data_IF_375331517635
#
_entry.id   IF_375331517635
#
_cell.length_a   1.000
_cell.length_b   1.000
_cell.length_c   1.000
_cell.angle_alpha   90.00
_cell.angle_beta   90.00
_cell.angle_gamma   90.00
#
_symmetry.space_group_name_H-M   'P 1'
#
loop_
_entity.id
_entity.type
_entity.pdbx_description
1 polymer ?
#
# COMPACT_ATOMS: atom_id res chain seq x y z
N UNK A 1 33.37 -40.03 -50.15
CA UNK A 1 32.09 -39.45 -49.73
C UNK A 1 31.27 -39.82 -49.00
N UNK A 2 31.29 -39.55 -47.23
CA UNK A 2 30.99 -40.24 -46.39
C UNK A 2 29.08 -39.99 -45.78
N UNK A 3 28.09 -40.93 -46.74
CA UNK A 3 26.98 -40.69 -45.85
C UNK A 3 26.19 -41.12 -44.34
N UNK A 4 25.75 -40.14 -43.54
CA UNK A 4 25.82 -40.55 -42.45
C UNK A 4 24.24 -40.39 -42.57
N UNK A 5 23.64 -41.70 -42.86
CA UNK A 5 22.06 -41.92 -42.08
C UNK A 5 22.03 -41.59 -40.42
N UNK A 6 21.12 -40.91 -40.11
CA UNK A 6 20.84 -41.03 -38.96
C UNK A 6 19.87 -41.66 -38.41
N UNK A 7 19.34 -42.42 -37.69
CA UNK A 7 18.78 -43.19 -36.93
C UNK A 7 17.73 -42.48 -36.01
N UNK A 8 16.72 -42.80 -36.64
CA UNK A 8 15.21 -41.70 -35.73
C UNK A 8 14.63 -43.14 -34.62
N UNK A 9 15.13 -42.68 -33.19
CA UNK A 9 14.21 -43.81 -32.32
C UNK A 9 12.96 -43.64 -32.45
N UNK A 10 11.93 -44.15 -32.15
CA UNK A 10 10.54 -44.21 -32.40
C UNK A 10 10.32 -43.62 -30.61
N UNK A 11 9.60 -43.29 -30.00
CA UNK A 11 9.38 -43.24 -28.71
C UNK A 11 7.54 -42.66 -28.53
N UNK A 12 7.42 -44.02 -28.26
CA UNK A 12 5.58 -44.32 -27.61
C UNK A 12 4.74 -43.65 -27.05
N UNK A 13 3.85 -43.13 -27.42
CA UNK A 13 2.68 -42.98 -26.82
C UNK A 13 2.22 -42.66 -25.52
N UNK A 14 2.46 -41.94 -24.54
CA UNK A 14 2.19 -42.41 -23.80
C UNK A 14 0.85 -41.71 -22.87
N UNK A 15 -0.60 -42.69 -23.48
CA UNK A 15 -2.08 -41.85 -22.52
C UNK A 15 -1.86 -41.74 -21.00
N UNK A 16 -1.73 -41.11 -20.24
CA UNK A 16 -2.08 -41.03 -18.89
C UNK A 16 -3.19 -40.11 -18.47
N UNK A 17 -4.08 -41.24 -18.37
CA UNK A 17 -5.53 -40.42 -17.65
C UNK A 17 -5.18 -39.52 -16.11
N UNK A 18 -5.71 -38.63 -16.01
CA UNK A 18 -5.22 -37.92 -14.69
C UNK A 18 -6.45 -38.58 -14.28
N UNK A 19 -6.69 -39.51 -13.48
CA UNK A 19 -7.50 -39.38 -12.09
C UNK A 19 -7.19 -38.41 -10.57
N UNK A 20 -7.81 -37.61 -10.39
CA UNK A 20 -7.61 -36.36 -9.52
C UNK A 20 -7.40 -36.85 -8.04
N UNK A 21 -6.40 -36.67 -7.60
CA UNK A 21 -6.39 -36.87 -5.90
C UNK A 21 -6.45 -35.72 -5.46
N UNK A 22 -7.75 -34.75 -5.20
CA UNK A 22 -8.01 -33.83 -3.99
C UNK A 22 -9.27 -34.11 -3.50
N UNK A 23 -9.61 -35.08 -3.05
CA UNK A 23 -10.54 -35.18 -2.47
C UNK A 23 -9.97 -35.88 -0.75
N UNK A 24 -10.25 -35.23 0.19
CA UNK A 24 -9.65 -35.60 2.06
C UNK A 24 -8.32 -35.16 2.07
N UNK A 25 -8.48 -33.18 2.35
CA UNK A 25 -7.99 -32.52 3.37
C UNK A 25 -9.19 -32.20 4.20
N UNK A 26 -8.98 -32.54 5.22
CA UNK A 26 -9.05 -32.65 6.97
C UNK A 26 -8.57 -31.01 7.31
N UNK A 27 -8.93 -29.90 7.17
CA UNK A 27 -8.78 -28.79 7.84
C UNK A 27 -9.02 -28.80 9.54
N UNK A 28 -8.25 -29.09 9.92
CA UNK A 28 -8.01 -28.59 11.49
C UNK A 28 -7.06 -27.15 11.61
N UNK A 29 -8.39 -26.73 11.86
CA UNK A 29 -8.10 -25.09 11.99
C UNK A 29 -6.86 -24.69 13.08
N UNK A 30 -5.88 -24.29 12.63
CA UNK A 30 -4.50 -23.31 13.90
C UNK A 30 -5.63 -22.03 14.57
N UNK A 31 -5.95 -21.85 15.09
CA UNK A 31 -6.13 -20.95 16.27
C UNK A 31 -4.66 -19.73 15.99
N UNK A 32 -4.22 -18.76 14.93
CA UNK A 32 -4.26 -18.14 14.86
C UNK A 32 -4.33 -16.33 15.59
N UNK A 33 -3.72 -15.97 16.74
CA UNK A 33 -4.33 -14.77 17.58
C UNK A 33 -4.11 -13.59 15.70
N UNK A 34 -5.27 -13.08 15.95
CA UNK A 34 -5.26 -12.27 14.48
C UNK A 34 -4.58 -10.79 14.94
N UNK A 35 -3.75 -10.43 14.34
CA UNK A 35 -3.31 -9.11 14.99
C UNK A 35 -4.02 -8.28 13.37
N UNK A 36 -5.08 -7.43 13.75
CA UNK A 36 -5.79 -6.59 12.94
C UNK A 36 -4.77 -5.42 12.61
N UNK A 37 -4.48 -5.57 11.55
CA UNK A 37 -4.65 -4.12 11.10
C UNK A 37 -5.12 -3.70 10.07
N UNK A 38 -5.99 -2.51 10.56
CA UNK A 38 -6.97 -2.63 10.08
C UNK A 38 -6.59 -1.63 8.33
N UNK A 39 -6.70 -2.51 7.34
CA UNK A 39 -6.35 -1.52 6.24
C UNK A 39 -7.18 -0.84 5.84
N UNK A 40 -7.61 0.55 5.85
CA UNK A 40 -8.67 1.75 5.57
C UNK A 40 -8.27 1.85 4.21
N UNK A 41 -8.63 1.46 3.10
CA UNK A 41 -8.86 1.90 1.94
C UNK A 41 -9.22 2.69 1.33
N UNK A 42 -8.69 3.93 0.90
CA UNK A 42 -8.95 5.34 0.64
C UNK A 42 -9.38 4.87 -0.78
N UNK A 43 -10.12 4.74 -1.30
CA UNK A 43 -11.15 4.64 -2.86
C UNK A 43 -11.26 5.98 -2.84
N UNK A 44 -10.43 6.98 -3.70
CA UNK A 44 -11.10 7.99 -4.32
C UNK A 44 -10.99 8.09 -5.91
N UNK A 45 -12.57 7.44 -5.85
CA UNK A 45 -13.60 7.46 -7.32
C UNK A 45 -12.84 8.84 -8.40
N UNK A 46 -12.50 8.92 -9.08
CA UNK A 46 -12.89 9.16 -10.74
C UNK A 46 -13.08 8.91 -11.40
N UNK A 47 -15.15 9.09 -11.89
CA UNK A 47 -15.95 9.30 -12.64
C UNK A 47 -15.62 10.40 -13.52
N UNK A 48 -15.35 10.45 -14.49
CA UNK A 48 -15.55 11.75 -15.09
C UNK A 48 -16.91 11.30 -15.90
N UNK A 49 -17.94 11.84 -15.49
CA UNK A 49 -19.20 12.22 -16.24
C UNK A 49 -20.13 13.47 -16.42
N UNK A 50 -19.69 13.57 -17.82
CA UNK A 50 -20.21 14.85 -18.51
C UNK A 50 -21.50 15.04 -18.84
N UNK A 51 -22.40 16.04 -18.21
CA UNK A 51 -23.84 16.63 -18.17
C UNK A 51 -23.42 18.05 -17.67
N UNK A 52 -24.60 18.82 -18.87
CA UNK A 52 -24.95 20.22 -18.79
C UNK A 52 -24.88 20.83 -17.76
N UNK A 53 -24.80 22.41 -17.78
CA UNK A 53 -25.52 24.09 -17.53
C UNK A 53 -26.91 23.67 -16.44
N UNK A 54 -26.43 24.25 -15.26
CA UNK A 54 -27.27 25.21 -14.78
C UNK A 54 -27.04 26.30 -13.85
N UNK A 55 -27.37 27.60 -13.89
CA UNK A 55 -27.11 28.84 -13.38
C UNK A 55 -26.82 29.29 -11.67
N UNK A 56 -26.59 30.37 -11.83
CA UNK A 56 -25.80 30.60 -10.38
C UNK A 56 -26.37 31.02 -9.31
N UNK A 57 -25.81 30.49 -7.74
CA UNK A 57 -26.37 30.32 -6.44
C UNK A 57 -25.50 31.69 -6.16
N UNK A 58 -25.53 32.93 -5.67
CA UNK A 58 -25.08 33.71 -4.51
C UNK A 58 -25.31 33.60 -3.31
N UNK A 59 -24.20 33.31 -2.24
CA UNK A 59 -24.75 33.79 -1.00
C UNK A 59 -23.71 34.55 -0.48
N UNK A 60 -23.75 35.22 -0.22
CA UNK A 60 -23.19 36.30 0.55
C UNK A 60 -22.74 36.19 2.28
N UNK A 61 -21.19 36.78 2.15
CA UNK A 61 -20.84 36.96 3.56
C UNK A 61 -21.66 37.84 4.40
N UNK A 62 -21.61 37.61 5.99
CA UNK A 62 -21.78 38.59 6.94
C UNK A 62 -20.26 38.90 7.72
N UNK A 63 -19.72 39.97 7.81
CA UNK A 63 -18.48 40.09 7.74
C UNK A 63 -19.51 41.00 10.23
N UNK A 64 -18.93 40.43 10.94
CA UNK A 64 -19.25 41.19 12.64
C UNK A 64 -17.96 41.63 12.88
N UNK A 65 -17.99 42.90 12.87
CA UNK A 65 -16.96 43.88 13.90
C UNK A 65 -17.85 44.68 14.38
N UNK A 66 -17.79 44.90 16.11
CA UNK A 66 -18.15 45.69 16.80
C UNK A 66 -17.64 45.33 18.59
N UNK A 67 -17.20 45.79 19.63
CA UNK A 67 -17.04 47.29 19.73
C UNK A 67 -16.04 47.24 20.69
N UNK A 68 -15.17 48.40 21.43
CA UNK A 68 -15.09 48.80 22.09
C UNK A 68 -15.65 49.01 23.53
N UNK A 69 -15.58 49.28 24.82
CA UNK A 69 -15.70 50.46 25.98
C UNK A 69 -14.61 49.55 26.86
N UNK A 70 -13.40 49.86 27.58
CA UNK A 70 -12.94 51.67 27.60
C UNK A 70 -13.29 51.75 29.37
N UNK A 71 -12.47 52.01 30.17
CA UNK A 71 -12.51 52.87 31.70
C UNK A 71 -12.76 52.07 33.04
N UNK A 72 -11.72 51.27 33.84
CA UNK A 72 -10.66 52.31 34.50
C UNK A 72 -11.37 52.74 36.15
N UNK A 73 -10.63 52.84 37.12
CA UNK A 73 -9.67 52.59 37.93
C UNK A 73 -9.62 51.95 39.41
N UNK A 74 -8.30 51.73 40.25
CA UNK A 74 -8.00 52.20 41.08
C UNK A 74 -8.55 51.12 42.55
N UNK A 75 -7.63 50.28 42.95
CA UNK A 75 -6.45 50.93 44.25
C UNK A 75 -5.66 49.96 44.99
N UNK A 76 -4.28 50.41 44.85
CA UNK A 76 -3.34 50.24 46.30
C UNK A 76 -3.48 49.23 47.36
N UNK A 77 -2.40 48.39 47.50
CA UNK A 77 -1.76 47.87 48.40
C UNK A 77 0.01 47.39 48.22
N UNK A 78 1.04 48.13 47.93
CA UNK A 78 1.84 47.42 49.36
C UNK A 78 2.07 45.87 49.68
N UNK A 79 3.03 45.09 49.77
CA UNK A 79 4.56 45.11 49.12
C UNK A 79 5.32 44.61 49.89
N UNK A 80 6.19 43.38 49.71
CA UNK A 80 7.55 43.01 50.13
C UNK A 80 8.72 42.38 49.31
N UNK A 81 9.70 43.43 49.13
CA UNK A 81 11.07 42.95 48.39
C UNK A 81 11.27 41.50 49.00
N UNK A 82 12.17 40.78 47.92
CA UNK A 82 12.98 39.79 47.88
C UNK A 82 13.80 39.40 46.91
N UNK A 83 15.23 39.53 47.00
CA UNK A 83 16.17 39.86 45.83
C UNK A 83 15.95 38.26 45.43
N UNK A 84 17.10 38.37 44.36
CA UNK A 84 17.53 37.32 42.97
C UNK A 84 17.68 35.94 42.95
N UNK A 85 17.93 35.46 41.86
CA UNK A 85 18.75 35.85 40.82
C UNK A 85 18.96 35.88 39.36
N UNK A 86 19.13 36.69 38.77
CA UNK A 86 18.91 36.58 37.22
C UNK A 86 19.98 35.45 36.57
N UNK A 87 20.24 34.74 37.14
CA UNK A 87 20.61 33.21 36.55
C UNK A 87 21.51 32.44 35.73
N UNK A 88 19.75 32.23 35.65
CA UNK A 88 18.92 30.46 35.16
C UNK A 88 18.58 31.11 33.38
N UNK A 89 18.46 31.84 33.02
CA UNK A 89 17.84 32.51 31.97
C UNK A 89 19.30 32.87 30.78
N UNK A 90 20.53 33.11 31.11
CA UNK A 90 21.38 33.13 30.58
C UNK A 90 22.19 31.72 30.42
N UNK A 91 22.41 30.88 31.19
CA UNK A 91 22.75 29.39 31.01
C UNK A 91 21.50 28.72 30.27
N UNK A 92 20.40 28.53 30.21
CA UNK A 92 19.59 27.58 28.83
C UNK A 92 20.05 28.36 27.40
N UNK A 93 19.96 29.75 27.17
CA UNK A 93 20.33 30.52 26.50
C UNK A 93 21.43 30.19 25.31
N UNK A 94 23.11 29.83 26.32
CA UNK A 94 24.12 29.40 25.69
C UNK A 94 23.93 27.92 25.68
N UNK A 95 23.41 27.41 26.75
CA UNK A 95 23.63 25.86 26.06
C UNK A 95 22.56 25.37 24.67
N UNK A 96 21.12 26.52 24.54
CA UNK A 96 20.58 26.30 23.16
C UNK A 96 21.71 26.53 22.14
N UNK A 97 22.56 27.77 22.11
CA UNK A 97 23.23 28.16 21.01
C UNK A 97 24.32 27.57 20.90
N UNK A 98 25.06 26.60 22.24
CA UNK A 98 26.70 25.94 21.94
C UNK A 98 25.56 24.63 20.71
N UNK A 99 24.34 24.19 21.35
CA UNK A 99 24.21 22.57 20.63
C UNK A 99 23.73 23.12 19.23
N UNK A 100 23.23 24.45 19.10
CA UNK A 100 23.14 25.10 17.39
C UNK A 100 24.42 25.16 16.66
N UNK A 101 25.76 25.15 17.60
CA UNK A 101 26.65 25.57 16.97
C UNK A 101 27.63 24.38 16.56
N UNK A 102 27.19 23.33 17.68
CA UNK A 102 28.08 21.90 17.17
C UNK A 102 27.19 21.40 15.65
N UNK A 103 25.90 21.84 15.87
CA UNK A 103 25.34 20.80 14.89
C UNK A 103 25.38 21.41 13.63
N UNK A 104 25.60 22.71 13.19
CA UNK A 104 26.18 23.26 12.44
C UNK A 104 27.07 23.12 11.41
N UNK A 105 28.21 22.99 12.85
CA UNK A 105 29.81 22.67 11.44
C UNK A 105 29.55 21.08 11.61
N UNK A 106 28.81 20.02 11.96
CA UNK A 106 28.89 18.56 11.80
C UNK A 106 28.12 18.38 10.26
N UNK A 107 27.49 19.53 9.73
CA UNK A 107 26.84 19.22 8.77
C UNK A 107 27.54 19.82 7.22
N UNK A 108 28.51 21.16 7.37
CA UNK A 108 29.05 21.05 6.77
C UNK A 108 29.96 20.47 6.22
N UNK A 109 30.77 19.57 7.16
CA UNK A 109 31.53 18.48 7.31
C UNK A 109 30.61 17.49 6.25
N UNK A 110 30.11 17.07 6.90
CA UNK A 110 29.15 15.39 6.03
C UNK A 110 28.34 15.60 4.94
N UNK A 111 28.26 17.14 4.61
CA UNK A 111 27.79 17.43 2.80
C UNK A 111 28.63 17.40 2.31
N UNK A 112 30.29 17.90 2.52
CA UNK A 112 31.47 17.97 1.56
C UNK A 112 31.74 16.00 1.50
N UNK A 113 32.00 15.06 2.67
CA UNK A 113 31.59 13.84 2.94
C UNK A 113 30.74 13.21 1.97
N UNK A 114 29.66 13.56 1.79
CA UNK A 114 28.89 13.15 0.97
C UNK A 114 28.84 13.01 0.20
N UNK A 115 29.16 14.69 -0.27
CA UNK A 115 29.44 14.56 -2.33
C UNK A 115 30.93 13.93 -2.61
N UNK A 116 31.93 13.94 -1.87
CA UNK A 116 33.26 12.97 -2.00
C UNK A 116 32.75 11.61 -1.93
N UNK A 117 32.24 10.51 -1.29
CA UNK A 117 31.23 9.27 -1.80
C UNK A 117 30.87 9.36 -3.12
N UNK A 118 29.53 10.70 -3.14
CA UNK A 118 29.20 10.11 -4.55
C UNK A 118 29.87 10.88 -5.44
N UNK A 119 30.74 11.42 -5.33
CA UNK A 119 31.80 11.26 -6.39
C UNK A 119 32.55 10.13 -6.74
N UNK A 120 33.00 9.42 -5.60
CA UNK A 120 33.48 8.15 -6.24
C UNK A 120 32.59 6.98 -6.82
N UNK A 121 31.38 6.63 -5.90
CA UNK A 121 30.51 5.53 -6.11
C UNK A 121 28.85 5.70 -5.93
N UNK A 122 28.41 4.84 -5.98
CA UNK A 122 26.42 4.76 -5.72
C UNK A 122 26.67 4.56 -3.93
N UNK A 123 25.68 5.45 -3.40
CA UNK A 123 25.86 4.92 -1.89
C UNK A 123 24.03 4.79 -1.93
N UNK A 124 24.17 3.56 -1.19
CA UNK A 124 23.41 2.67 -0.56
C UNK A 124 22.96 3.57 0.67
N UNK A 125 21.21 4.42 0.10
CA UNK A 125 21.02 5.50 1.77
C UNK A 125 19.88 4.19 2.73
N UNK A 126 19.28 3.19 1.86
CA UNK A 126 18.57 2.62 2.72
C UNK A 126 18.16 1.02 2.36
N UNK A 127 18.10 0.47 2.80
CA UNK A 127 17.92 -0.95 2.88
C UNK A 127 16.96 -1.43 3.96
N UNK A 128 16.03 -2.61 3.15
CA UNK A 128 14.67 -2.50 3.66
C UNK A 128 14.98 -3.74 5.12
N UNK A 129 14.40 -3.86 6.23
CA UNK A 129 14.74 -5.27 6.95
C UNK A 129 14.00 -6.55 6.14
N UNK A 130 15.01 -7.84 6.65
CA UNK A 130 14.94 -8.95 6.22
C UNK A 130 13.43 -9.61 6.31
N UNK A 131 12.56 -9.20 7.57
CA UNK A 131 11.17 -9.82 7.21
C UNK A 131 10.43 -9.27 6.18
N UNK A 132 10.76 -8.34 5.33
CA UNK A 132 9.71 -7.46 4.61
C UNK A 132 9.92 -8.36 3.19
N UNK A 133 10.67 -9.36 2.50
CA UNK A 133 11.04 -9.93 1.90
C UNK A 133 9.95 -11.20 2.40
N UNK A 134 10.00 -11.63 3.01
CA UNK A 134 8.85 -12.75 3.83
C UNK A 134 7.39 -12.67 3.75
N UNK A 135 7.41 -11.41 3.90
CA UNK A 135 5.46 -10.60 4.20
C UNK A 135 5.23 -10.44 2.50
N UNK A 136 6.65 -10.16 1.31
CA UNK A 136 5.81 -9.86 0.14
C UNK A 136 5.78 -11.04 -0.67
N UNK A 137 6.58 -12.09 -0.21
CA UNK A 137 6.20 -13.73 -0.78
C UNK A 137 5.18 -14.42 -0.48
N UNK A 138 4.59 -13.60 0.84
CA UNK A 138 3.14 -13.74 1.68
C UNK A 138 2.11 -13.42 0.44
N UNK A 139 2.29 -11.86 0.50
CA UNK A 139 1.17 -11.29 -0.16
C UNK A 139 1.11 -11.89 -1.38
N UNK A 140 2.41 -12.27 -2.62
CA UNK A 140 2.34 -12.70 -3.67
C UNK A 140 1.75 -14.23 -3.68
N UNK A 141 1.88 -15.22 -2.44
CA UNK A 141 1.46 -16.55 -2.67
C UNK A 141 -0.05 -16.16 -2.35
N UNK A 142 -0.49 -15.26 -1.21
CA UNK A 142 -2.20 -15.14 -1.02
C UNK A 142 -2.87 -14.67 -2.23
N UNK A 143 -1.85 -13.52 -3.57
CA UNK A 143 -2.75 -13.17 -4.39
C UNK A 143 -2.68 -14.22 -5.69
N UNK A 144 -1.92 -15.34 -5.73
CA UNK A 144 -2.23 -16.64 -6.54
C UNK A 144 -3.24 -17.26 -5.90
N UNK A 145 -3.27 -17.44 -4.50
CA UNK A 145 -5.06 -18.40 -3.62
C UNK A 145 -6.30 -17.64 -4.66
N UNK A 146 -6.05 -16.42 -4.25
CA UNK A 146 -7.18 -15.56 -4.51
C UNK A 146 -7.36 -15.78 -6.21
N UNK A 147 -6.22 -16.31 -7.19
CA UNK A 147 -6.66 -16.26 -8.56
C UNK A 147 -7.36 -17.72 -8.77
N UNK A 148 -6.68 -18.63 -7.76
CA UNK A 148 -7.42 -20.27 -7.69
C UNK A 148 -8.32 -20.00 -7.23
N UNK A 149 -8.49 -19.22 -6.52
CA UNK A 149 -10.23 -19.17 -5.30
C UNK A 149 -11.83 -18.81 -6.41
N UNK A 150 -11.08 -18.02 -6.77
CA UNK A 150 -11.97 -17.60 -7.78
C UNK A 150 -12.12 -17.66 -9.17
N UNK A 151 -10.81 -18.54 -9.79
CA UNK A 151 -10.72 -19.37 -10.71
C UNK A 151 -12.15 -20.24 -10.82
N UNK A 152 -11.91 -21.35 -9.38
CA UNK A 152 -12.66 -22.52 -9.29
C UNK A 152 -14.25 -21.96 -9.28
N UNK A 153 -14.52 -21.08 -8.54
CA UNK A 153 -15.71 -20.61 -8.23
C UNK A 153 -16.48 -20.14 -9.79
N UNK A 154 -15.56 -19.55 -11.16
CA UNK A 154 -15.91 -19.38 -12.19
C UNK A 154 -15.86 -20.49 -13.36
N UNK A 155 -15.25 -21.54 -13.18
CA UNK A 155 -15.34 -23.03 -13.65
C UNK A 155 -16.60 -23.34 -13.53
N UNK A 156 -16.86 -23.58 -11.93
CA UNK A 156 -18.18 -23.99 -11.25
C UNK A 156 -19.71 -23.04 -11.48
N UNK A 157 -19.37 -21.65 -12.07
CA UNK A 157 -20.23 -21.05 -12.22
C UNK A 157 -20.61 -21.33 -14.28
N UNK A 158 -19.64 -21.67 -14.66
CA UNK A 158 -18.96 -21.87 -16.41
C UNK A 158 -20.08 -23.26 -16.06
N UNK A 159 -19.73 -23.91 -15.42
CA UNK A 159 -20.54 -26.04 -15.92
C UNK A 159 -21.94 -26.02 -14.92
N UNK A 160 -21.86 -25.30 -14.22
CA UNK A 160 -23.51 -25.50 -13.05
C UNK A 160 -24.15 -24.54 -13.06
N UNK A 161 -24.23 -23.62 -13.70
CA UNK A 161 -25.12 -22.31 -13.48
C UNK A 161 -25.84 -22.57 -14.11
N UNK A 162 -27.29 -22.77 -13.68
CA UNK A 162 -28.74 -22.92 -14.19
C UNK A 162 -29.31 -21.82 -13.98
N UNK A 163 -30.36 -21.75 -15.20
CA UNK A 163 -31.22 -20.78 -14.85
C UNK A 163 -32.85 -21.15 -13.96
N UNK A 164 -32.72 -20.77 -12.90
CA UNK A 164 -33.46 -21.19 -11.69
C UNK A 164 -35.06 -20.39 -12.24
N UNK A 165 -35.90 -20.66 -13.18
CA UNK A 165 -37.21 -19.64 -13.23
C UNK A 165 -37.95 -19.68 -11.91
N UNK A 166 -37.60 -20.15 -10.93
CA UNK A 166 -37.92 -20.16 -9.47
C UNK A 166 -38.46 -18.77 -8.94
N UNK A 167 -37.31 -18.13 -9.64
CA UNK A 167 -36.88 -16.44 -8.65
C UNK A 167 -37.81 -15.31 -10.29
N UNK A 168 -37.87 -15.79 -11.56
CA UNK A 168 -38.66 -15.34 -12.26
C UNK A 168 -39.70 -15.33 -11.96
N UNK A 169 -40.38 -13.87 -11.87
CA UNK A 169 -41.56 -13.12 -11.06
C UNK A 169 -43.18 -13.37 -12.26
N UNK A 170 -42.60 -14.51 -13.21
CA UNK A 170 -43.56 -14.80 -13.66
C UNK A 170 -44.00 -16.06 -13.59
N UNK A 171 -44.77 -16.75 -12.20
CA UNK A 171 -45.22 -18.21 -12.52
C UNK A 171 -46.89 -18.06 -12.71
N UNK A 172 -47.43 -18.70 -14.11
CA UNK A 172 -48.31 -18.80 -14.46
C UNK A 172 -49.40 -19.73 -13.10
N UNK A 173 -50.59 -19.37 -12.37
CA UNK A 173 -51.08 -20.05 -11.71
C UNK A 173 -50.78 -21.54 -12.07
N UNK A 174 -50.58 -22.32 -10.13
CA UNK A 174 -50.61 -23.41 -10.14
C UNK A 174 -51.62 -24.65 -11.15
N UNK A 175 -50.90 -25.70 -11.70
CA UNK A 175 -51.62 -26.53 -12.27
C UNK A 175 -52.49 -27.61 -11.11
N UNK A 176 -53.94 -28.12 -11.43
CA UNK A 176 -54.52 -28.73 -10.33
C UNK A 176 -54.16 -29.85 -9.91
N UNK A 177 -53.93 -30.17 -8.40
CA UNK A 177 -53.26 -31.04 -7.42
C UNK A 177 -53.37 -32.54 -8.45
N UNK A 178 -52.51 -33.59 -8.47
CA UNK A 178 -52.37 -34.76 -8.96
C UNK A 178 -52.71 -35.57 -7.90
N UNK A 179 -53.44 -36.61 -8.35
CA UNK A 179 -54.04 -37.75 -6.93
C UNK A 179 -53.21 -38.42 -6.71
N UNK A 180 -53.47 -39.11 -5.58
CA UNK A 180 -52.75 -39.49 -4.78
C UNK A 180 -52.37 -40.99 -5.52
N UNK A 181 -51.29 -41.48 -5.63
CA UNK A 181 -50.44 -42.87 -6.18
C UNK A 181 -49.50 -42.91 -7.27
N UNK A 182 -48.86 -41.77 -7.91
CA UNK A 182 -47.58 -41.27 -8.74
C UNK A 182 -46.12 -41.21 -7.82
N UNK A 183 -45.95 -41.93 -7.33
CA UNK A 183 -44.17 -41.87 -6.80
C UNK A 183 -43.32 -41.89 -8.03
N UNK A 184 -43.77 -40.67 -9.42
CA UNK A 184 -42.65 -41.10 -10.11
C UNK A 184 -41.11 -40.20 -10.11
N UNK A 185 -40.22 -40.89 -9.81
CA UNK A 185 -39.14 -40.21 -9.69
C UNK A 185 -38.80 -38.96 -10.74
N UNK A 186 -39.35 -38.23 -9.98
CA UNK A 186 -39.28 -37.04 -11.10
C UNK A 186 -37.96 -35.83 -10.89
N UNK A 187 -37.11 -36.42 -11.32
CA UNK A 187 -35.20 -36.28 -11.64
C UNK A 187 -35.69 -34.82 -12.55
N UNK A 188 -36.05 -33.82 -11.71
CA UNK A 188 -36.23 -32.89 -12.19
C UNK A 188 -34.81 -32.18 -12.46
N UNK A 189 -34.38 -32.31 -13.77
CA UNK A 189 -33.03 -32.23 -14.50
C UNK A 189 -33.08 -30.84 -14.77
N UNK A 190 -32.70 -29.47 -13.92
CA UNK A 190 -32.96 -28.53 -13.74
C UNK A 190 -32.02 -28.00 -15.29
N UNK A 191 -32.80 -27.15 -16.44
CA UNK A 191 -32.01 -26.61 -17.51
C UNK A 191 -31.04 -26.25 -17.23
N UNK A 192 -29.57 -26.29 -17.64
CA UNK A 192 -28.56 -25.31 -17.81
C UNK A 192 -29.02 -23.99 -18.34
N UNK A 193 -28.62 -22.82 -17.74
CA UNK A 193 -28.59 -21.75 -18.42
C UNK A 193 -27.90 -21.34 -19.65
N UNK A 194 -28.29 -20.53 -20.32
CA UNK A 194 -27.91 -19.91 -21.91
C UNK A 194 -26.37 -19.58 -21.65
N UNK A 195 -25.21 -20.49 -22.77
CA UNK A 195 -24.19 -20.01 -23.12
C UNK A 195 -23.61 -18.63 -22.62
N UNK A 196 -23.89 -17.43 -23.19
CA UNK A 196 -23.90 -16.28 -22.77
C UNK A 196 -24.09 -15.93 -21.44
N UNK A 197 -24.86 -16.29 -20.74
CA UNK A 197 -24.82 -16.11 -19.12
C UNK A 197 -23.92 -16.96 -18.70
N UNK A 198 -23.80 -17.77 -18.93
CA UNK A 198 -22.79 -18.36 -18.16
C UNK A 198 -21.19 -18.00 -18.28
N UNK A 199 -21.03 -17.41 -19.52
CA UNK A 199 -19.69 -16.72 -19.77
C UNK A 199 -19.68 -15.80 -19.24
N UNK A 200 -20.61 -14.43 -19.23
CA UNK A 200 -20.56 -13.43 -18.80
C UNK A 200 -20.55 -13.61 -16.95
N UNK A 201 -21.20 -14.83 -16.75
CA UNK A 201 -21.03 -14.74 -14.52
C UNK A 201 -19.56 -15.11 -14.57
N UNK A 202 -19.34 -16.44 -15.11
CA UNK A 202 -17.98 -16.31 -15.32
C UNK A 202 -16.78 -15.34 -15.44
N UNK A 203 -16.48 -14.92 -16.52
CA UNK A 203 -15.97 -13.50 -16.54
C UNK A 203 -15.98 -12.80 -15.86
N UNK A 204 -17.05 -12.12 -15.14
CA UNK A 204 -17.26 -11.42 -13.90
C UNK A 204 -16.36 -11.48 -12.63
N UNK A 205 -16.67 -13.14 -12.44
CA UNK A 205 -16.26 -13.70 -11.35
C UNK A 205 -14.44 -13.87 -11.42
N UNK A 206 -14.14 -14.25 -12.36
CA UNK A 206 -12.56 -13.89 -13.04
C UNK A 206 -11.77 -12.37 -12.57
N UNK A 207 -12.94 -11.66 -13.33
CA UNK A 207 -12.51 -10.15 -13.10
C UNK A 207 -12.24 -9.20 -11.69
N UNK A 208 -13.56 -10.13 -10.72
CA UNK A 208 -13.18 -9.66 -8.81
C UNK A 208 -12.00 -10.43 -9.23
N UNK A 209 -11.92 -11.41 -8.87
CA UNK A 209 -10.48 -12.05 -8.88
C UNK A 209 -9.49 -11.58 -9.14
N UNK A 210 -8.91 -11.21 -10.23
CA UNK A 210 -8.21 -10.44 -10.89
C UNK A 210 -7.86 -9.14 -10.10
N UNK A 211 -9.23 -8.26 -9.94
CA UNK A 211 -8.93 -6.97 -9.10
C UNK A 211 -8.43 -7.25 -7.90
N UNK A 212 -8.87 -8.21 -6.87
CA UNK A 212 -8.79 -8.51 -5.48
C UNK A 212 -6.77 -9.02 -5.69
N UNK A 213 -6.61 -9.85 -6.54
CA UNK A 213 -5.18 -10.06 -6.66
C UNK A 213 -4.07 -9.17 -6.65
N UNK A 214 -4.68 -7.94 -7.69
CA UNK A 214 -3.84 -7.08 -7.95
C UNK A 214 -3.56 -5.73 -7.11
N UNK A 215 -4.23 -5.94 -6.28
CA UNK A 215 -4.78 -4.94 -5.01
C UNK A 215 -4.32 -5.18 -4.21
N UNK A 216 -3.66 -6.63 -4.08
CA UNK A 216 -3.01 -7.49 -2.96
C UNK A 216 -1.37 -6.94 -3.35
N UNK A 217 -1.00 -7.42 -4.56
CA UNK A 217 0.17 -6.85 -5.61
C UNK A 217 0.48 -5.56 -5.22
N UNK A 218 -0.32 -4.90 -5.83
CA UNK A 218 -0.05 -3.49 -5.45
C UNK A 218 0.85 -2.77 -4.10
N UNK A 219 0.53 -3.45 -2.85
CA UNK A 219 1.35 -3.13 -2.18
C UNK A 219 2.64 -3.30 -2.01
N UNK A 220 3.81 -4.16 -2.86
CA UNK A 220 4.72 -4.37 -2.76
C UNK A 220 5.54 -3.86 -3.75
N UNK A 221 4.49 -3.72 -4.58
CA UNK A 221 5.09 -2.70 -6.07
C UNK A 221 5.43 -1.73 -5.30
N UNK A 222 4.92 -0.92 -4.62
CA UNK A 222 4.82 0.43 -3.81
C UNK A 222 6.18 0.72 -2.72
N UNK A 223 6.34 -0.26 -2.06
CA UNK A 223 7.72 -0.39 -1.32
C UNK A 223 8.85 -0.24 -1.87
N UNK A 224 9.58 0.21 -1.24
CA UNK A 224 11.15 0.79 -1.41
C UNK A 224 12.06 -0.77 -0.55
N UNK A 225 12.40 -1.02 -1.84
CA UNK A 225 13.65 -2.25 -1.46
C UNK A 225 14.91 -1.94 -1.53
N UNK A 226 15.47 -0.27 -2.12
CA UNK A 226 16.66 0.14 -1.99
C UNK A 226 16.48 1.06 -2.59
N UNK A 227 17.41 2.41 -1.63
CA UNK A 227 17.39 3.80 -2.67
C UNK A 227 18.63 3.97 -2.01
N UNK A 228 19.32 4.37 -3.71
CA UNK A 228 20.61 4.73 -4.53
C UNK A 228 20.81 6.08 -4.13
N UNK A 229 21.48 6.73 -4.10
CA UNK A 229 21.83 7.77 -4.70
C UNK A 229 23.10 7.32 -5.66
N UNK A 230 22.96 7.95 -6.89
CA UNK A 230 23.65 7.76 -8.00
C UNK A 230 25.21 8.63 -8.08
N UNK A 231 26.43 7.83 -8.54
CA UNK A 231 27.37 8.89 -8.55
C UNK A 231 26.78 10.48 -9.32
N UNK A 232 27.40 11.52 -8.29
CA UNK A 232 27.61 12.80 -8.65
C UNK A 232 26.28 13.77 -7.99
N UNK A 233 25.12 12.44 -7.94
CA UNK A 233 24.56 13.32 -5.63
C UNK A 233 23.79 14.03 -6.44
N UNK A 234 22.69 13.93 -7.69
CA UNK A 234 21.96 14.50 -8.40
C UNK A 234 20.66 14.19 -8.76
N UNK A 235 20.75 12.39 -8.58
CA UNK A 235 19.75 11.41 -8.90
C UNK A 235 19.28 10.02 -7.81
N UNK A 236 18.50 9.74 -7.44
CA UNK A 236 18.40 8.90 -6.64
C UNK A 236 17.56 7.65 -7.75
N UNK A 237 17.76 6.45 -7.07
CA UNK A 237 17.57 5.14 -7.73
C UNK A 237 16.82 4.57 -6.98
N UNK A 238 15.36 4.65 -7.18
CA UNK A 238 14.54 3.74 -6.15
C UNK A 238 14.19 2.37 -6.49
N UNK A 239 14.92 1.73 -6.11
CA UNK A 239 14.54 0.26 -6.16
C UNK A 239 13.14 -0.31 -5.34
N UNK A 240 11.88 -1.09 -6.15
CA UNK A 240 10.98 -1.59 -5.74
C UNK A 240 10.69 -3.15 -5.46
N UNK A 241 10.07 -3.65 -4.69
CA UNK A 241 9.80 -5.12 -4.49
C UNK A 241 8.56 -5.69 -5.56
N UNK A 242 8.54 -5.25 -6.68
CA UNK A 242 8.68 -5.90 -7.66
C UNK A 242 8.71 -6.92 -8.41
N UNK A 243 8.78 -7.82 -8.09
CA UNK A 243 9.30 -9.44 -8.58
C UNK A 243 9.80 -9.73 -10.19
N UNK A 244 9.32 -8.55 -11.20
CA UNK A 244 9.97 -8.58 -12.56
C UNK A 244 11.17 -8.90 -12.70
N UNK A 245 11.63 -9.45 -13.66
CA UNK A 245 13.11 -10.25 -14.17
C UNK A 245 13.77 -9.25 -14.40
N UNK A 246 13.38 -7.73 -14.44
CA UNK A 246 14.42 -6.80 -14.61
C UNK A 246 14.20 -5.51 -13.41
N UNK A 247 13.79 -5.78 -12.51
CA UNK A 247 13.91 -5.18 -11.38
C UNK A 247 13.48 -3.75 -11.69
N UNK A 248 12.30 -2.71 -11.12
CA UNK A 248 11.57 -2.09 -11.61
C UNK A 248 12.25 -0.40 -10.85
N UNK A 249 13.45 -0.40 -11.58
CA UNK A 249 14.44 0.93 -10.66
C UNK A 249 13.77 2.13 -11.65
N UNK A 250 13.37 2.85 -10.95
CA UNK A 250 13.38 4.53 -11.26
C UNK A 250 14.68 5.39 -10.59
N UNK A 251 14.92 6.37 -12.24
CA UNK A 251 15.82 7.22 -11.54
C UNK A 251 15.10 9.24 -11.43
N UNK A 252 15.19 9.45 -10.28
CA UNK A 252 14.30 10.86 -10.49
C UNK A 252 15.25 11.48 -9.56
N UNK A 253 15.59 13.17 -10.11
CA UNK A 253 16.03 14.15 -9.55
C UNK A 253 15.59 14.18 -7.76
N UNK A 254 16.99 14.42 -7.27
CA UNK A 254 16.94 14.45 -5.79
C UNK A 254 16.07 15.81 -5.50
N UNK A 255 15.59 16.63 -6.14
CA UNK A 255 14.55 17.77 -6.22
C UNK A 255 13.34 17.49 -5.80
N UNK A 256 12.95 16.85 -6.62
CA UNK A 256 11.23 16.20 -6.81
C UNK A 256 11.13 14.89 -5.85
N UNK A 257 12.15 14.77 -4.86
CA UNK A 257 11.67 13.85 -4.12
C UNK A 257 11.34 14.31 -2.46
N UNK A 258 10.46 14.24 -1.96
CA UNK A 258 9.86 15.13 -0.69
C UNK A 258 9.46 13.84 0.02
N UNK A 259 9.53 13.70 1.77
CA UNK A 259 9.16 13.63 2.65
C UNK A 259 8.16 14.57 3.73
N UNK A 260 7.13 13.71 4.04
CA UNK A 260 6.48 14.66 4.75
C UNK A 260 6.84 14.35 5.80
N UNK A 261 7.52 13.44 6.68
CA UNK A 261 7.21 12.75 8.13
C UNK A 261 9.05 12.95 8.04
N UNK A 262 9.56 13.06 9.51
CA UNK A 262 10.58 13.52 9.64
C UNK A 262 10.87 11.38 9.89
N UNK A 263 11.83 11.42 9.64
CA UNK A 263 12.37 9.82 10.08
C UNK A 263 13.29 9.90 11.18
N UNK A 264 13.98 10.82 11.49
CA UNK A 264 14.71 11.00 13.09
C UNK A 264 13.66 11.48 13.97
N UNK A 265 13.17 10.53 15.34
CA UNK A 265 12.40 10.68 16.41
C UNK A 265 13.38 10.97 17.56
N UNK A 266 14.83 10.29 17.37
CA UNK A 266 15.51 10.05 18.91
C UNK A 266 14.91 8.52 19.53
N UNK A 267 13.48 7.94 18.88
CA UNK A 267 13.26 7.00 19.99
C UNK A 267 13.75 5.82 19.00
N UNK A 268 14.07 4.84 20.27
CA UNK A 268 13.78 3.47 20.04
C UNK A 268 15.27 3.38 19.57
N UNK A 269 16.27 1.96 19.23
CA UNK A 269 17.63 1.64 19.18
C UNK A 269 18.28 2.35 17.76
N UNK A 270 17.17 2.49 16.69
CA UNK A 270 18.05 3.33 15.75
C UNK A 270 17.25 4.77 15.72
N UNK A 271 16.84 5.40 16.97
CA UNK A 271 16.15 6.73 16.73
C UNK A 271 15.38 6.78 15.53
N UNK A 272 14.88 5.84 14.86
CA UNK A 272 14.08 6.30 13.75
C UNK A 272 12.59 5.21 13.96
N UNK A 273 12.24 5.13 15.52
CA UNK A 273 10.56 4.18 15.57
C UNK A 273 9.64 5.61 15.86
N UNK A 274 8.50 5.26 15.59
CA UNK A 274 7.75 6.23 15.40
C UNK A 274 7.62 7.43 17.01
N UNK A 275 7.67 8.49 16.90
CA UNK A 275 7.80 9.26 18.20
C UNK A 275 6.48 9.25 19.01
N UNK A 276 5.30 8.76 18.09
CA UNK A 276 4.13 8.72 18.51
C UNK A 276 3.17 7.30 18.47
N UNK A 277 2.68 6.68 20.01
CA UNK A 277 1.81 5.85 19.87
C UNK A 277 0.92 6.06 18.33
N UNK A 278 0.40 5.03 17.37
CA UNK A 278 -0.31 5.00 16.56
C UNK A 278 0.49 5.54 15.17
N UNK A 279 1.39 6.35 15.34
CA UNK A 279 2.03 7.06 14.17
C UNK A 279 2.29 5.71 12.78
N UNK A 280 2.70 6.23 11.72
CA UNK A 280 3.17 4.74 11.02
C UNK A 280 3.96 4.27 10.61
N UNK A 281 4.67 3.18 10.72
CA UNK A 281 5.48 2.35 10.94
C UNK A 281 6.11 2.56 9.22
N UNK A 282 5.67 2.99 8.42
CA UNK A 282 6.02 3.14 7.07
C UNK A 282 6.23 5.19 6.85
N UNK A 283 7.34 5.61 6.52
CA UNK A 283 7.00 7.03 5.39
C UNK A 283 6.99 6.79 4.59
N UNK A 284 6.14 7.82 4.08
CA UNK A 284 5.81 7.81 2.47
C UNK A 284 6.89 8.72 1.71
N UNK A 285 7.30 8.47 0.89
CA UNK A 285 8.40 8.97 -0.06
C UNK A 285 7.50 9.76 -1.52
N UNK A 286 7.13 11.06 -1.43
CA UNK A 286 6.72 11.61 -2.75
C UNK A 286 7.51 11.75 -3.77
N UNK A 287 7.35 11.45 -5.00
CA UNK A 287 7.91 12.44 -6.22
C UNK A 287 7.08 13.78 -6.86
N UNK A 288 7.54 14.09 -7.47
CA UNK A 288 6.43 15.79 -7.89
C UNK A 288 6.14 14.93 -9.29
N UNK A 289 6.95 14.31 -9.98
CA UNK A 289 6.20 13.29 -11.26
C UNK A 289 5.28 12.53 -11.33
N UNK A 290 5.37 11.68 -9.61
CA UNK A 290 4.20 10.67 -9.77
C UNK A 290 3.44 11.36 -8.74
N UNK A 291 2.13 10.42 -9.14
CA UNK A 291 0.45 10.34 -8.39
C UNK A 291 1.02 10.50 -7.04
N UNK A 292 1.98 8.70 -6.93
CA UNK A 292 1.40 8.17 -5.52
C UNK A 292 3.07 8.16 -5.03
N UNK A 293 3.25 7.88 -3.50
CA UNK A 293 4.26 8.35 -2.89
C UNK A 293 4.72 6.91 -2.81
N UNK A 294 5.91 6.27 -2.40
CA UNK A 294 6.77 5.19 -2.36
C UNK A 294 6.36 4.94 -0.70
N UNK A 295 6.09 3.67 -0.46
CA UNK A 295 6.77 3.70 1.12
C UNK A 295 7.95 2.99 1.19
N UNK A 296 8.72 3.28 2.72
CA UNK A 296 9.83 2.89 3.19
C UNK A 296 9.34 2.62 4.66
N UNK A 297 9.58 1.61 4.95
CA UNK A 297 10.01 0.97 6.22
C UNK A 297 11.01 1.72 7.09
N UNK A 298 10.57 2.37 8.17
CA UNK A 298 11.32 2.52 9.14
C UNK A 298 11.87 1.83 10.14
N UNK A 299 11.71 0.62 9.77
CA UNK A 299 12.46 -0.23 10.50
C UNK A 299 13.62 -0.98 10.17
N UNK A 300 13.47 -0.39 8.56
CA UNK A 300 14.94 -0.48 7.77
C UNK A 300 16.31 0.01 8.16
N UNK A 301 17.41 -0.38 7.55
CA UNK A 301 18.33 0.05 7.74
C UNK A 301 18.98 1.44 6.82
N UNK A 302 19.57 2.20 8.10
CA UNK A 302 19.65 3.92 7.16
C UNK A 302 20.95 4.10 6.98
N UNK A 303 21.80 4.42 6.48
CA UNK A 303 23.42 4.86 6.15
C UNK A 303 23.31 5.57 7.18
N UNK A 304 22.48 6.74 7.16
CA UNK A 304 22.24 7.81 7.81
C UNK A 304 20.99 8.50 8.09
N UNK A 305 20.37 8.41 9.15
CA UNK A 305 19.26 9.11 9.55
C UNK A 305 18.82 10.34 9.23
N UNK A 306 20.15 11.16 10.17
CA UNK A 306 19.69 12.45 9.90
C UNK A 306 20.11 13.40 9.02
N UNK A 307 20.97 12.55 8.16
CA UNK A 307 21.18 13.10 6.18
C UNK A 307 19.49 13.01 6.04
N UNK A 308 18.85 11.63 5.96
CA UNK A 308 17.60 11.40 5.40
C UNK A 308 16.67 12.54 5.13
N UNK A 309 16.59 12.78 6.57
CA UNK A 309 15.57 14.25 7.29
C UNK A 309 16.29 15.54 5.90
N UNK A 310 17.34 16.38 6.54
CA UNK A 310 18.18 17.01 5.79
C UNK A 310 17.84 16.76 4.60
N UNK A 311 17.48 15.54 3.55
CA UNK A 311 17.77 15.61 1.94
C UNK A 311 16.45 15.81 1.98
N UNK A 312 15.22 15.12 2.09
CA UNK A 312 13.68 14.61 2.03
C UNK A 312 12.85 15.45 3.18
N UNK A 313 13.18 15.63 4.08
CA UNK A 313 12.08 16.55 4.78
C UNK A 313 11.96 17.74 4.57
N UNK A 314 10.51 17.51 4.35
CA UNK A 314 10.10 19.44 3.87
C UNK A 314 8.83 19.29 4.95
N UNK A 315 8.70 19.71 5.70
CA UNK A 315 7.13 20.49 6.51
C UNK A 315 6.49 21.01 5.59
N UNK A 316 5.24 21.32 5.96
CA UNK A 316 4.52 21.83 5.17
C UNK A 316 4.27 23.22 5.70
#
# INVERSE_FOLDING_TARGET
MQRIQRLIPITNCFRKTLTSPWCQLNFTAPTTSVCTTALRFYASGAAKGNSKKSSPFKYSHPDSKSKNAVLSPSSLATGVTSAAPATATVVAARESASKIRRTAGSATNFSRTLAEMCAKQDVIFYEPPETLRKTFWLAYATAGLQLIFWGNIAQYAFTHYTDNPMFSATQPPPPPLPLPGTEGIESTEVPLAPLRTRIIISAGLVGTGLVIAFGICAIPWRYVTRLTLLRGGTQIKIETGRKFPQGYHRSYPIQDMQCRQQLVTHVGPQGTSPAKEGSSAHIMLGSKKERMAFFVDRRGTFKDAELWDKVFYRPY
#
